data_IF_974106364690
#
_entry.id   IF_974106364690
#
_cell.length_a   1.000
_cell.length_b   1.000
_cell.length_c   1.000
_cell.angle_alpha   90.00
_cell.angle_beta   90.00
_cell.angle_gamma   90.00
#
_symmetry.space_group_name_H-M   'P 1'
#
loop_
_entity.id
_entity.type
_entity.pdbx_description
1 polymer ?
#
# COMPACT_ATOMS: atom_id res chain seq x y z
N UNK A 1 -6.88 25.80 -11.80
CA UNK A 1 -5.42 25.75 -12.30
C UNK A 1 -6.01 23.95 -11.71
N UNK A 2 -6.22 23.17 -12.68
CA UNK A 2 -5.43 21.71 -12.40
C UNK A 2 -3.90 21.15 -12.11
N UNK A 3 -3.78 21.03 -11.15
CA UNK A 3 -2.41 20.28 -11.35
C UNK A 3 -2.28 18.65 -11.28
N UNK A 4 -2.80 18.44 -12.45
CA UNK A 4 -2.58 17.09 -13.39
C UNK A 4 -1.26 16.64 -13.50
N UNK A 5 -0.74 16.61 -12.17
CA UNK A 5 0.81 16.06 -12.39
C UNK A 5 0.82 14.42 -12.88
N UNK A 6 -0.27 13.93 -13.65
CA UNK A 6 -0.12 12.89 -14.06
C UNK A 6 1.04 12.96 -14.76
N UNK A 7 1.36 11.64 -14.62
CA UNK A 7 3.04 11.11 -14.88
C UNK A 7 4.57 11.19 -13.75
N UNK A 8 4.43 10.89 -12.48
CA UNK A 8 5.21 10.54 -11.78
C UNK A 8 5.70 9.55 -11.83
N UNK A 9 6.12 8.14 -12.56
CA UNK A 9 7.17 7.51 -12.41
C UNK A 9 7.99 7.44 -11.15
N UNK A 10 7.74 7.43 -10.02
CA UNK A 10 8.91 7.66 -8.94
C UNK A 10 9.38 6.00 -8.40
N UNK A 11 10.24 5.36 -8.74
CA UNK A 11 10.49 4.53 -8.24
C UNK A 11 11.01 4.78 -7.04
N UNK A 12 10.48 4.95 -5.82
CA UNK A 12 10.82 4.78 -4.42
C UNK A 12 10.69 3.39 -4.30
N UNK A 13 11.96 2.93 -4.13
CA UNK A 13 12.02 1.39 -3.43
C UNK A 13 11.80 1.46 -2.22
N UNK A 14 11.17 0.57 -1.84
CA UNK A 14 10.83 0.39 -0.75
C UNK A 14 11.18 -1.60 0.07
N UNK A 15 12.50 -2.11 -0.01
CA UNK A 15 12.77 -2.72 0.07
C UNK A 15 13.01 -3.07 1.87
N UNK A 16 12.09 -4.11 1.58
CA UNK A 16 11.92 -4.77 3.61
C UNK A 16 12.60 -6.53 3.32
N UNK A 17 13.39 -6.43 4.26
CA UNK A 17 14.33 -7.96 4.42
C UNK A 17 13.86 -8.44 5.55
N UNK A 18 12.92 -9.13 5.85
CA UNK A 18 12.22 -9.98 7.03
C UNK A 18 12.90 -11.92 6.56
N UNK A 19 13.78 -12.10 7.70
CA UNK A 19 14.19 -12.88 8.28
C UNK A 19 15.20 -13.84 6.96
N UNK A 20 16.18 -12.74 6.26
CA UNK A 20 17.28 -13.27 5.72
C UNK A 20 17.42 -13.64 4.22
N UNK A 21 16.02 -13.50 3.67
CA UNK A 21 15.77 -14.24 2.42
C UNK A 21 14.91 -13.52 1.34
N UNK A 22 13.85 -13.12 1.62
CA UNK A 22 13.10 -12.23 1.12
C UNK A 22 13.53 -10.68 0.91
N UNK A 23 13.40 -10.59 -0.38
CA UNK A 23 13.40 -9.31 -1.23
C UNK A 23 11.88 -8.55 -1.79
N UNK A 24 11.34 -7.84 -1.31
CA UNK A 24 10.38 -7.06 -2.22
C UNK A 24 10.26 -5.61 -2.89
N UNK A 25 9.92 -5.27 -3.77
CA UNK A 25 9.94 -3.86 -4.28
C UNK A 25 8.72 -3.69 -4.62
N UNK A 26 8.23 -2.18 -4.72
CA UNK A 26 6.68 -2.13 -4.73
C UNK A 26 7.27 -0.47 -5.31
N UNK A 27 6.41 -0.41 -6.49
CA UNK A 27 5.91 1.19 -7.46
C UNK A 27 4.36 1.19 -7.19
N UNK A 28 3.84 2.23 -6.72
CA UNK A 28 2.48 2.57 -6.80
C UNK A 28 2.45 3.93 -7.49
N UNK A 29 1.58 4.10 -8.30
CA UNK A 29 0.95 5.59 -8.99
C UNK A 29 -0.21 5.73 -8.41
N UNK A 30 0.03 6.85 -8.32
CA UNK A 30 -1.20 7.60 -7.58
C UNK A 30 -1.46 9.22 -8.19
N UNK A 31 -2.89 9.51 -8.55
CA UNK A 31 -3.39 10.96 -8.28
C UNK A 31 -3.99 11.27 -6.99
N UNK A 32 -3.37 12.42 -7.18
CA UNK A 32 -3.68 13.65 -5.70
C UNK A 32 -4.09 14.74 -6.08
N UNK A 33 -5.36 15.42 -5.26
CA UNK A 33 -6.49 16.54 -5.29
C UNK A 33 -6.06 17.28 -3.77
N UNK A 34 -5.46 17.78 -3.62
CA UNK A 34 -4.91 18.03 -2.52
C UNK A 34 -6.54 18.74 -1.91
N UNK A 35 -6.66 19.99 -2.66
CA UNK A 35 -7.74 20.89 -2.71
C UNK A 35 -8.48 20.09 -2.10
N UNK A 36 -9.39 19.01 -2.66
CA UNK A 36 -10.14 18.08 -2.24
C UNK A 36 -10.01 16.82 -1.62
N UNK A 37 -8.72 16.36 -1.07
CA UNK A 37 -7.64 15.90 -0.37
C UNK A 37 -8.56 14.56 -0.82
N UNK A 38 -8.36 14.41 -1.82
CA UNK A 38 -8.45 12.89 -2.84
C UNK A 38 -7.56 11.90 -3.38
N UNK A 39 -7.61 10.95 -2.65
CA UNK A 39 -6.50 9.79 -3.90
C UNK A 39 -7.19 9.35 -4.30
N UNK A 40 -6.53 8.85 -5.67
CA UNK A 40 -6.84 7.33 -6.59
C UNK A 40 -5.68 6.48 -7.01
N UNK A 41 -5.83 5.74 -6.39
CA UNK A 41 -4.32 4.36 -6.85
C UNK A 41 -4.68 3.65 -8.16
N UNK A 42 -3.97 4.62 -9.43
CA UNK A 42 -4.25 3.62 -10.68
C UNK A 42 -3.25 2.30 -10.58
N UNK A 43 -2.19 1.94 -10.51
CA UNK A 43 -1.31 1.25 -10.26
C UNK A 43 -0.26 0.92 -9.25
N UNK A 44 -0.75 -0.54 -8.52
CA UNK A 44 0.47 -1.06 -7.35
C UNK A 44 1.52 -2.34 -8.33
N UNK A 45 2.48 -2.22 -8.32
CA UNK A 45 3.53 -3.06 -8.88
C UNK A 45 4.21 -3.79 -8.12
N UNK A 46 4.79 -4.90 -8.12
CA UNK A 46 5.36 -5.74 -6.54
C UNK A 46 6.10 -6.78 -7.47
N UNK A 47 7.54 -6.61 -7.32
CA UNK A 47 8.41 -7.45 -7.27
C UNK A 47 8.94 -8.16 -6.71
N UNK A 48 8.60 -9.64 -6.32
CA UNK A 48 8.79 -10.48 -5.18
C UNK A 48 9.78 -11.69 -5.09
N UNK A 49 10.55 -11.65 -4.09
CA UNK A 49 12.11 -13.09 -4.28
C UNK A 49 11.03 -13.74 -3.13
N UNK A 50 10.92 -15.00 -3.33
CA UNK A 50 10.50 -16.11 -2.30
C UNK A 50 11.46 -17.39 -2.35
N UNK A 51 12.44 -17.19 -2.77
CA UNK A 51 13.28 -18.48 -3.27
C UNK A 51 11.76 -19.19 -4.41
N UNK A 52 12.40 -20.81 -4.05
CA UNK A 52 11.74 -21.70 -5.01
C UNK A 52 10.20 -21.53 -4.57
N UNK A 53 9.24 -21.17 -6.07
CA UNK A 53 7.89 -21.45 -5.79
C UNK A 53 6.97 -22.45 -5.43
N UNK A 54 6.52 -22.73 -5.26
CA UNK A 54 5.40 -23.92 -4.96
C UNK A 54 3.85 -24.25 -5.95
N UNK A 55 3.00 -23.00 -5.56
CA UNK A 55 2.53 -22.49 -6.25
C UNK A 55 2.52 -20.70 -6.61
N UNK A 56 2.68 -20.84 -7.90
CA UNK A 56 2.67 -19.34 -8.30
C UNK A 56 0.91 -18.26 -7.90
N UNK A 57 0.26 -18.63 -8.61
CA UNK A 57 -0.86 -18.29 -8.39
C UNK A 57 -1.04 -18.22 -7.13
N UNK A 58 -0.92 -19.20 -5.85
CA UNK A 58 -1.38 -18.97 -4.68
C UNK A 58 -0.47 -17.44 -3.64
N UNK A 59 0.76 -17.49 -4.43
CA UNK A 59 1.79 -16.68 -4.34
C UNK A 59 1.39 -15.35 -4.88
N UNK A 60 0.52 -15.07 -6.35
CA UNK A 60 0.41 -13.92 -6.69
C UNK A 60 -1.03 -13.37 -5.71
N UNK A 61 -1.83 -14.43 -5.00
CA UNK A 61 -2.85 -13.85 -4.53
C UNK A 61 -2.63 -13.68 -3.60
N UNK A 62 -1.56 -14.10 -2.70
CA UNK A 62 -1.09 -13.60 -1.63
C UNK A 62 -0.22 -12.09 -1.41
N UNK A 63 -0.07 -11.72 -2.38
CA UNK A 63 0.75 -10.31 -2.56
C UNK A 63 -0.37 -9.52 -2.94
N UNK A 64 -1.49 -9.67 -3.82
CA UNK A 64 -2.46 -9.03 -4.21
C UNK A 64 -3.51 -8.63 -2.79
N UNK A 65 -3.87 -9.68 -1.99
CA UNK A 65 -4.50 -9.66 -0.85
C UNK A 65 -3.94 -8.77 0.27
N UNK A 66 -2.44 -8.55 0.13
CA UNK A 66 -2.12 -7.88 1.00
C UNK A 66 -1.32 -6.71 0.81
N UNK A 67 -1.41 -6.31 -0.52
CA UNK A 67 -1.48 -5.10 -1.25
C UNK A 67 -3.00 -3.81 -1.01
N UNK A 68 -4.12 -4.67 -0.83
CA UNK A 68 -5.38 -4.32 -0.38
C UNK A 68 -5.24 -4.44 0.70
N UNK A 69 -5.06 -4.97 1.63
CA UNK A 69 -5.55 -5.09 3.24
C UNK A 69 -4.21 -4.02 3.49
N UNK A 70 -2.63 -3.75 3.01
CA UNK A 70 -2.31 -3.00 2.97
C UNK A 70 -2.57 -1.18 3.02
N UNK A 71 -3.17 -1.30 1.76
CA UNK A 71 -3.88 -0.06 1.63
C UNK A 71 -4.65 0.11 2.23
N UNK A 72 -5.90 -1.03 3.18
CA UNK A 72 -7.01 -0.87 3.73
C UNK A 72 -6.56 0.26 5.14
N UNK A 73 -5.52 -0.24 5.68
CA UNK A 73 -4.47 0.04 6.66
C UNK A 73 -4.21 1.19 6.90
N UNK A 74 -3.54 1.57 5.40
CA UNK A 74 -2.70 2.87 5.65
C UNK A 74 -3.74 3.81 5.62
N UNK A 75 -4.86 3.66 4.79
CA UNK A 75 -5.81 4.99 4.26
C UNK A 75 -6.75 5.40 5.62
N UNK A 76 -7.22 4.11 6.46
CA UNK A 76 -8.30 4.34 7.19
C UNK A 76 -8.82 3.68 8.83
N UNK A 77 -8.03 2.17 8.46
CA UNK A 77 -7.86 1.40 9.54
C UNK A 77 -7.52 2.47 10.88
N UNK A 78 -8.11 2.52 11.15
CA UNK A 78 -8.34 3.29 12.86
C UNK A 78 -9.14 2.84 14.25
N UNK A 79 -8.25 2.78 15.49
CA UNK A 79 -8.90 1.93 16.45
C UNK A 79 -8.31 2.63 17.38
N UNK A 80 -9.59 3.44 18.25
CA UNK A 80 -9.64 4.62 19.02
C UNK A 80 -9.97 3.80 20.25
N UNK A 81 -9.61 4.47 21.42
CA UNK A 81 -9.86 3.99 22.72
C UNK A 81 -9.73 5.34 23.54
N UNK A 82 -11.54 5.27 24.39
CA UNK A 82 -11.83 6.53 25.20
C UNK A 82 -12.34 6.14 26.42
N UNK A 83 -11.67 6.27 27.13
CA UNK A 83 -12.06 5.74 28.98
C UNK A 83 -12.23 4.31 28.74
N UNK A 84 -11.01 3.62 28.34
CA UNK A 84 -11.06 2.21 28.01
C UNK A 84 -12.05 1.31 27.48
N UNK A 85 -12.25 2.01 26.49
CA UNK A 85 -13.53 1.22 25.66
C UNK A 85 -13.16 1.67 24.06
N UNK A 86 -13.01 1.00 23.47
CA UNK A 86 -12.66 0.90 21.82
C UNK A 86 -13.89 1.29 21.22
N UNK A 87 -13.85 2.75 20.39
CA UNK A 87 -15.03 3.63 20.24
C UNK A 87 -15.92 2.76 18.78
N UNK A 88 -14.56 2.48 18.21
CA UNK A 88 -15.18 1.62 16.65
C UNK A 88 -15.84 0.26 16.77
N UNK A 89 -17.38 -0.03 16.46
CA UNK A 89 -18.23 -1.19 16.47
C UNK A 89 -18.32 -2.14 15.71
N UNK A 90 -18.04 -1.31 14.24
CA UNK A 90 -18.01 -2.51 12.88
C UNK A 90 -17.62 -1.91 12.42
N UNK A 91 -17.65 -2.33 10.52
CA UNK A 91 -16.73 -1.96 9.08
C UNK A 91 -17.41 -0.13 8.68
N UNK A 92 -18.59 0.11 9.69
CA UNK A 92 -19.17 1.63 9.12
C UNK A 92 -18.41 2.25 9.86
N UNK A 93 -18.06 1.86 10.77
CA UNK A 93 -16.88 3.14 11.66
C UNK A 93 -15.06 2.86 11.75
N UNK A 94 -15.15 1.63 11.58
CA UNK A 94 -13.65 0.68 10.95
C UNK A 94 -13.83 0.77 9.80
N UNK A 95 -13.84 1.91 8.64
CA UNK A 95 -14.00 1.41 7.25
C UNK A 95 -12.37 0.93 7.24
N UNK A 96 -13.06 -0.40 6.28
CA UNK A 96 -12.47 -1.33 5.24
C UNK A 96 -12.15 -0.75 4.29
N UNK A 97 -11.30 -0.89 3.22
CA UNK A 97 -10.90 -0.87 1.99
C UNK A 97 -12.26 -1.35 1.18
N UNK A 98 -12.78 -0.15 0.31
CA UNK A 98 -14.14 -0.32 -0.45
C UNK A 98 -13.43 -0.60 -1.82
N UNK A 99 -13.85 -1.12 -3.08
CA UNK A 99 -13.88 -1.66 -4.57
C UNK A 99 -13.16 0.22 -4.95
N UNK A 100 -13.81 1.29 -4.58
CA UNK A 100 -13.77 2.44 -5.44
C UNK A 100 -12.54 3.32 -4.88
N UNK A 101 -12.23 2.55 -3.72
CA UNK A 101 -10.77 3.12 -3.28
C UNK A 101 -9.34 1.92 -3.59
N UNK A 102 -10.31 0.71 -4.19
CA UNK A 102 -8.62 -0.23 -4.49
C UNK A 102 -8.10 0.26 -5.65
N UNK A 103 -6.91 -0.36 -5.69
CA UNK A 103 -5.13 -0.15 -7.53
C UNK A 103 -6.78 -0.60 -8.12
N UNK A 104 -6.81 0.35 -9.64
CA UNK A 104 -7.66 0.00 -10.33
C UNK A 104 -6.34 -1.41 -11.29
N UNK A 105 -5.42 -1.78 -11.22
CA UNK A 105 -4.84 -2.61 -11.15
C UNK A 105 -3.68 -2.89 -10.39
N UNK A 106 -3.04 -4.83 -10.15
CA UNK A 106 -2.54 -4.85 -9.26
C UNK A 106 -1.44 -5.78 -10.33
N UNK A 107 0.09 -5.52 -10.72
CA UNK A 107 1.10 -6.50 -11.10
C UNK A 107 1.70 -7.00 -10.30
N UNK A 108 2.05 -8.46 -10.39
CA UNK A 108 3.18 -9.32 -9.45
C UNK A 108 3.86 -9.61 -10.50
N UNK A 109 5.43 -9.43 -10.16
CA UNK A 109 6.43 -9.92 -10.65
C UNK A 109 7.12 -11.39 -9.60
N UNK A 110 7.19 -12.06 -10.27
CA UNK A 110 7.70 -13.33 -8.87
C UNK A 110 9.02 -13.52 -9.56
N UNK A 111 10.28 -13.19 -8.92
CA UNK A 111 11.83 -13.41 -9.39
C UNK A 111 12.12 -14.81 -9.63
N UNK A 112 12.55 -15.77 -10.63
CA UNK A 112 12.90 -16.71 -10.58
C UNK A 112 14.29 -17.01 -10.33
N UNK A 113 14.34 -18.00 -9.28
CA UNK A 113 15.75 -18.22 -8.76
C UNK A 113 15.54 -19.74 -7.96
N UNK A 114 16.97 -20.44 -7.76
CA UNK A 114 16.92 -21.87 -7.04
C UNK A 114 17.34 -21.75 -5.60
N UNK A 115 17.04 -20.50 -4.87
CA UNK A 115 16.97 -20.46 -3.49
C UNK A 115 16.05 -21.74 -2.40
N UNK A 116 16.79 -21.70 -1.36
CA UNK A 116 15.10 -22.77 -0.37
C UNK A 116 13.69 -21.50 -0.47
N UNK A 117 12.55 -22.46 -0.34
CA UNK A 117 11.43 -21.57 -0.63
C UNK A 117 11.18 -20.76 1.20
N UNK A 118 10.24 -19.52 0.90
CA UNK A 118 10.72 -19.11 1.82
C UNK A 118 9.09 -18.68 2.13
N UNK A 119 8.71 -18.01 3.46
CA UNK A 119 7.07 -17.92 3.84
C UNK A 119 7.21 -16.41 3.01
N UNK A 120 5.82 -16.36 2.58
CA UNK A 120 5.20 -15.21 1.37
C UNK A 120 3.48 -14.39 2.76
N UNK A 121 3.46 -15.34 3.70
CA UNK A 121 2.22 -15.30 4.23
C UNK A 121 1.86 -13.38 5.08
N UNK A 122 3.20 -13.25 5.68
CA UNK A 122 3.31 -11.65 5.56
C UNK A 122 4.18 -11.14 5.43
N UNK A 123 5.30 -11.04 4.48
CA UNK A 123 6.11 -10.21 3.93
C UNK A 123 5.45 -9.32 2.70
N UNK A 124 4.72 -9.69 1.97
CA UNK A 124 3.84 -8.62 1.36
C UNK A 124 3.42 -7.53 1.84
N UNK A 125 2.80 -7.82 2.80
CA UNK A 125 2.19 -6.66 3.82
C UNK A 125 2.98 -5.22 4.15
N UNK A 126 4.02 -5.04 4.84
CA UNK A 126 4.59 -4.05 5.32
C UNK A 126 5.00 -3.10 4.37
N UNK A 127 5.55 -3.21 3.29
CA UNK A 127 5.50 -2.05 2.43
C UNK A 127 4.66 -1.46 1.64
N UNK A 128 3.35 -1.79 1.92
CA UNK A 128 2.43 -1.26 1.09
C UNK A 128 2.44 -0.08 1.40
N UNK A 129 2.37 0.50 2.75
CA UNK A 129 1.72 1.94 3.62
C UNK A 129 3.52 2.45 3.34
N UNK A 130 4.62 2.46 3.25
CA UNK A 130 5.60 3.40 2.89
C UNK A 130 5.61 3.61 0.89
N UNK A 131 5.64 2.60 0.03
CA UNK A 131 5.30 2.53 -0.96
C UNK A 131 4.22 3.66 -1.64
N UNK A 132 2.98 3.76 -0.77
CA UNK A 132 2.25 4.54 -1.04
C UNK A 132 2.21 5.87 -0.19
N UNK A 133 2.80 5.90 0.61
CA UNK A 133 3.26 7.25 1.27
C UNK A 133 4.26 8.14 0.44
N UNK A 134 5.43 7.60 -0.11
CA UNK A 134 6.17 7.80 -0.81
C UNK A 134 5.58 8.57 -2.26
N UNK A 135 4.89 7.28 -2.98
CA UNK A 135 4.00 7.97 -4.28
C UNK A 135 2.94 9.14 -4.15
N UNK A 136 2.44 9.48 -2.70
CA UNK A 136 1.96 10.54 -2.22
C UNK A 136 2.80 12.29 -2.10
N UNK A 137 3.87 12.02 -1.99
CA UNK A 137 4.95 12.45 -1.40
C UNK A 137 5.01 12.94 -2.86
N UNK A 138 6.15 12.18 -3.94
CA UNK A 138 5.97 12.36 -4.99
C UNK A 138 4.90 13.53 -5.91
N UNK A 139 3.89 12.82 -5.90
CA UNK A 139 3.06 13.60 -6.40
C UNK A 139 2.32 14.90 -6.10
N UNK A 140 2.40 15.52 -4.71
CA UNK A 140 1.93 16.67 -4.26
C UNK A 140 2.77 17.30 -3.40
N UNK A 141 4.01 16.31 -2.70
CA UNK A 141 4.91 16.61 -1.92
C UNK A 141 4.70 17.05 -0.59
N UNK A 142 3.71 16.47 -0.20
CA UNK A 142 3.35 16.37 1.70
C UNK A 142 3.55 14.88 1.88
N UNK A 143 4.65 15.15 3.16
CA UNK A 143 5.19 13.79 4.01
C UNK A 143 4.41 13.85 4.84
N UNK A 144 3.44 12.08 4.57
CA UNK A 144 2.88 12.01 5.57
C UNK A 144 3.69 11.15 6.51
N UNK A 145 3.77 11.30 7.61
CA UNK A 145 4.50 10.41 8.95
C UNK A 145 3.84 9.84 9.68
N UNK A 146 2.48 9.91 10.20
CA UNK A 146 1.64 9.75 11.27
C UNK A 146 0.89 8.13 10.43
N UNK A 147 -0.04 7.22 10.53
CA UNK A 147 -1.20 6.36 9.47
C UNK A 147 -2.19 6.55 10.68
N UNK A 148 -3.50 6.20 10.45
CA UNK A 148 -3.46 6.10 8.72
C UNK A 148 -4.03 7.54 8.16
N UNK A 149 -3.78 7.70 6.66
CA UNK A 149 -3.35 9.03 6.12
C UNK A 149 -4.72 9.45 5.81
N UNK A 150 -5.92 9.27 6.44
CA UNK A 150 -7.49 9.42 6.96
C UNK A 150 -7.27 10.95 6.66
N UNK A 151 -7.03 12.23 6.98
CA UNK A 151 -7.45 13.21 6.74
C UNK A 151 -6.27 14.82 6.30
N UNK A 152 -5.63 13.80 6.36
CA UNK A 152 -3.59 14.28 6.08
C UNK A 152 -3.42 15.24 4.65
N UNK A 153 -4.18 14.82 3.75
CA UNK A 153 -4.26 15.12 2.39
C UNK A 153 -4.93 16.73 2.05
N UNK A 154 -6.03 16.97 3.05
CA UNK A 154 -6.20 18.22 2.88
C UNK A 154 -5.61 19.29 3.29
N UNK A 155 -5.03 20.25 2.46
CA UNK A 155 -4.67 21.08 2.60
C UNK A 155 -5.29 22.43 3.02
N UNK A 156 -5.27 23.02 4.46
CA UNK A 156 -6.68 23.99 4.49
C UNK A 156 -5.51 25.50 3.94
N UNK A 157 -6.29 25.80 2.95
CA UNK A 157 -5.94 26.95 2.35
C UNK A 157 -6.20 28.30 3.53
#
# INVERSE_FOLDING_TARGET
MRCLKTFSLFCNYCINRCSGINNLLRVCEVSVDPSRGTLKIHRFVSAVDCGQVANINGVKAQVEGAIQDGISATLRQEITVNHGQVEQSNFHDYRLLRINDAPERIDVHIVDNEFPPTGMGEPPYPPVAPALCNAIFAACGIRIKRLPIANQLKQNA
#
